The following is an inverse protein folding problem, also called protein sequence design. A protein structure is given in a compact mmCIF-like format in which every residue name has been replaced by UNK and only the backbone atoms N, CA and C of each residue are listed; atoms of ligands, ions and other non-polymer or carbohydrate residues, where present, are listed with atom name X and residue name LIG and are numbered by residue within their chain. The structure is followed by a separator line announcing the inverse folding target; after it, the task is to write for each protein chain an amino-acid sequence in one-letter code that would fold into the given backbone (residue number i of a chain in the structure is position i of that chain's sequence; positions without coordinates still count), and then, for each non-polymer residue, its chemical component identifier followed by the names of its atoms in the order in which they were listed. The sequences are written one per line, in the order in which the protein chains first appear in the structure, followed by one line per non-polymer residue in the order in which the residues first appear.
data_IF_336367685833
#
_entry.id   IF_336367685833
#
_cell.length_a   1.000
_cell.length_b   1.000
_cell.length_c   1.000
_cell.angle_alpha   90.00
_cell.angle_beta   90.00
_cell.angle_gamma   90.00
#
_symmetry.space_group_name_H-M   'P 1'
#
loop_
_entity.id
_entity.type
_entity.pdbx_description
1 polymer ?
#
# COMPACT_ATOMS: atom_id res chain seq x y z
N UNK A 1 -12.77 5.85 -12.13
CA UNK A 1 -11.84 6.85 -11.46
C UNK A 1 -12.51 7.19 -10.13
N UNK A 2 -11.48 7.47 -9.45
CA UNK A 2 -12.21 7.78 -7.88
C UNK A 2 -12.76 9.08 -7.65
N UNK A 3 -13.63 9.85 -6.86
CA UNK A 3 -13.40 11.41 -6.72
C UNK A 3 -12.03 11.94 -6.85
N UNK A 4 -11.10 11.60 -5.68
CA UNK A 4 -9.90 12.13 -5.71
C UNK A 4 -9.38 12.44 -6.84
N UNK A 5 -9.28 11.22 -7.61
CA UNK A 5 -8.41 10.83 -8.90
C UNK A 5 -9.05 11.98 -9.69
N UNK A 6 -10.47 12.59 -9.68
CA UNK A 6 -10.46 13.45 -10.88
C UNK A 6 -10.48 15.09 -9.89
N UNK A 7 -10.75 14.83 -8.65
CA UNK A 7 -9.99 16.32 -8.29
C UNK A 7 -8.32 16.69 -8.66
N UNK A 8 -8.00 15.30 -8.58
CA UNK A 8 -6.34 15.82 -9.04
C UNK A 8 -5.59 16.22 -10.46
N UNK A 9 -7.07 15.43 -11.13
CA UNK A 9 -6.62 16.06 -12.66
C UNK A 9 -7.45 17.20 -13.04
N UNK A 10 -8.44 17.74 -12.48
CA UNK A 10 -9.46 18.98 -12.60
C UNK A 10 -8.06 20.01 -12.21
N UNK A 11 -7.81 19.57 -11.19
CA UNK A 11 -6.99 21.26 -10.93
C UNK A 11 -5.29 20.96 -10.67
N UNK A 12 -4.43 21.64 -10.79
CA UNK A 12 -2.93 21.75 -10.52
C UNK A 12 -2.43 22.56 -9.20
N UNK A 13 -1.80 21.86 -8.90
CA UNK A 13 -0.98 22.35 -7.10
C UNK A 13 -0.61 24.07 -7.57
N UNK A 14 -0.22 24.76 -8.68
CA UNK A 14 0.07 26.11 -8.57
C UNK A 14 -1.27 26.69 -8.39
N UNK A 15 -2.56 26.72 -9.38
CA UNK A 15 -3.57 26.89 -9.52
C UNK A 15 -4.04 26.89 -8.02
N UNK A 16 -4.03 26.09 -6.28
CA UNK A 16 -4.45 25.85 -5.45
C UNK A 16 -3.95 26.95 -4.67
N UNK A 17 -2.44 26.57 -4.39
CA UNK A 17 -1.67 27.21 -3.90
C UNK A 17 -1.55 29.14 -3.69
N UNK A 18 -1.77 29.17 -4.88
CA UNK A 18 -1.74 30.55 -5.40
C UNK A 18 -3.29 31.02 -4.75
N UNK A 19 -4.13 30.39 -5.30
CA UNK A 19 -5.47 30.99 -4.60
C UNK A 19 -5.97 31.10 -3.00
N UNK A 20 -5.08 30.47 -2.56
CA UNK A 20 -5.01 30.15 -0.53
C UNK A 20 -4.22 31.01 -0.61
N UNK A 21 -3.26 31.73 -1.13
CA UNK A 21 -2.92 33.13 -0.80
C UNK A 21 -1.14 33.20 -0.75
N UNK A 22 -0.56 32.11 -1.70
CA UNK A 22 0.75 31.78 -1.65
C UNK A 22 1.92 32.23 -2.71
N UNK A 23 2.34 32.94 -2.43
CA UNK A 23 3.42 33.66 -3.55
C UNK A 23 4.47 32.94 -3.79
N UNK A 24 4.25 32.88 -5.19
CA UNK A 24 5.14 31.82 -5.92
C UNK A 24 6.11 31.95 -7.07
N UNK A 25 7.30 32.35 -6.90
CA UNK A 25 8.56 32.78 -7.84
C UNK A 25 8.37 31.91 -9.06
N UNK A 26 8.70 32.47 -10.39
CA UNK A 26 9.15 32.25 -11.89
C UNK A 26 9.50 30.56 -11.78
N UNK A 27 10.47 30.35 -10.69
CA UNK A 27 10.99 29.34 -10.49
C UNK A 27 10.37 28.44 -9.50
N UNK A 28 8.98 28.47 -9.32
CA UNK A 28 8.19 27.08 -8.64
C UNK A 28 8.51 27.25 -6.95
N UNK A 29 9.17 28.57 -6.71
CA UNK A 29 9.46 28.22 -5.13
C UNK A 29 8.44 29.07 -4.37
N UNK A 30 8.41 28.95 -3.13
CA UNK A 30 7.30 29.54 -2.00
C UNK A 30 7.69 29.67 -0.78
N UNK A 31 7.00 30.60 0.27
CA UNK A 31 7.60 29.77 1.29
C UNK A 31 6.58 29.23 1.75
N UNK A 32 6.91 27.97 2.52
CA UNK A 32 6.28 26.61 3.32
C UNK A 32 5.38 27.90 3.86
N UNK A 33 3.22 26.69 3.99
CA UNK A 33 2.77 27.85 5.28
C UNK A 33 2.32 26.79 6.08
N UNK A 34 3.52 25.48 6.19
CA UNK A 34 3.32 24.73 7.64
C UNK A 34 4.44 24.53 8.19
N UNK A 35 5.32 25.71 8.50
CA UNK A 35 6.52 26.08 9.23
C UNK A 35 6.83 27.71 8.91
N UNK A 36 7.50 28.32 10.35
CA UNK A 36 7.92 29.42 10.08
C UNK A 36 9.35 29.68 9.55
N UNK A 37 9.59 30.31 8.52
CA UNK A 37 10.40 30.32 7.43
C UNK A 37 10.84 32.15 7.14
N UNK A 38 11.79 32.31 6.66
CA UNK A 38 12.05 33.56 6.14
C UNK A 38 13.06 33.51 4.58
N UNK A 39 12.92 32.15 4.01
CA UNK A 39 13.85 32.35 2.96
C UNK A 39 12.41 30.74 2.02
N UNK A 40 12.53 30.97 1.08
CA UNK A 40 11.47 30.01 0.31
C UNK A 40 11.52 28.83 0.26
N UNK A 41 11.58 27.44 0.58
CA UNK A 41 11.56 26.29 0.58
C UNK A 41 10.93 25.14 0.56
N UNK A 42 9.78 25.50 -0.23
CA UNK A 42 8.45 24.66 -0.59
C UNK A 42 8.76 24.64 -2.29
N UNK A 43 8.67 23.81 -2.64
CA UNK A 43 8.64 23.78 -4.35
C UNK A 43 7.62 23.34 -4.72
N UNK A 44 6.93 23.99 -5.67
CA UNK A 44 5.43 23.92 -6.26
C UNK A 44 5.89 22.89 -7.54
N UNK A 45 5.44 21.76 -7.08
CA UNK A 45 5.42 20.71 -8.56
C UNK A 45 3.67 21.09 -9.53
N UNK A 46 3.35 20.52 -10.85
CA UNK A 46 2.11 20.52 -11.53
C UNK A 46 1.33 19.68 -10.04
N UNK A 47 1.57 18.71 -9.70
CA UNK A 47 0.55 17.56 -8.63
C UNK A 47 0.89 17.54 -7.43
N UNK A 48 1.78 18.43 -6.66
CA UNK A 48 2.63 18.28 -5.34
C UNK A 48 3.02 19.60 -4.81
N UNK A 49 3.33 19.86 -3.47
CA UNK A 49 3.79 20.88 -2.63
C UNK A 49 5.39 20.21 -2.00
N UNK A 50 6.33 20.44 -2.30
CA UNK A 50 7.46 19.35 -1.06
C UNK A 50 8.17 20.36 -0.74
N UNK A 51 8.12 20.84 0.39
CA UNK A 51 9.18 21.38 1.27
C UNK A 51 10.38 21.12 1.74
N UNK A 52 11.57 21.46 1.43
CA UNK A 52 12.79 21.49 1.83
C UNK A 52 13.10 21.09 3.01
N UNK A 53 12.34 22.44 3.84
CA UNK A 53 12.90 23.00 5.30
C UNK A 53 12.24 22.03 6.33
N UNK A 54 10.89 21.63 6.23
CA UNK A 54 9.99 20.54 7.00
C UNK A 54 9.70 19.07 6.58
N UNK A 55 9.91 18.64 5.26
CA UNK A 55 10.04 17.80 4.76
C UNK A 55 7.98 17.48 4.41
N UNK A 56 7.47 18.21 4.19
CA UNK A 56 6.35 18.33 4.21
C UNK A 56 5.89 17.83 2.50
N UNK A 57 4.92 17.13 2.19
CA UNK A 57 5.11 16.59 0.86
C UNK A 57 3.84 16.46 0.58
N UNK A 58 2.82 16.70 0.08
CA UNK A 58 1.33 16.70 -0.16
C UNK A 58 0.74 17.47 -1.71
N UNK A 59 -0.17 16.46 -1.68
CA UNK A 59 -1.07 16.63 -3.18
C UNK A 59 -1.77 18.17 -2.87
N UNK A 60 -2.81 18.21 -3.93
CA UNK A 60 -3.82 19.67 -3.95
C UNK A 60 -5.03 19.11 -2.53
N UNK A 61 -5.17 18.16 -2.39
CA UNK A 61 -5.86 17.49 -1.14
C UNK A 61 -5.20 17.44 0.43
N UNK A 62 -4.61 17.33 0.28
CA UNK A 62 -3.38 17.09 1.62
C UNK A 62 -3.27 18.48 1.76
N UNK A 63 -2.48 19.54 0.67
CA UNK A 63 -2.57 20.65 0.76
C UNK A 63 -3.53 21.27 1.65
N UNK A 64 -4.84 21.45 0.87
CA UNK A 64 -6.18 21.57 1.45
C UNK A 64 -6.76 21.41 2.90
N UNK A 65 -6.39 20.33 3.27
CA UNK A 65 -6.49 19.68 4.40
C UNK A 65 -5.79 20.10 5.29
N UNK A 66 -4.45 20.05 5.42
CA UNK A 66 -3.80 20.85 6.15
C UNK A 66 -3.72 22.63 6.57
N UNK A 67 -3.87 23.38 5.37
CA UNK A 67 -4.12 24.56 5.53
C UNK A 67 -5.06 25.20 5.73
N UNK A 68 -6.25 24.13 6.24
CA UNK A 68 -7.58 24.83 6.55
C UNK A 68 -7.79 23.61 7.74
N UNK A 69 -7.00 22.59 8.48
CA UNK A 69 -7.26 22.24 9.27
C UNK A 69 -8.11 21.34 9.25
N UNK A 70 -8.32 20.15 8.19
CA UNK A 70 -9.74 19.81 8.06
C UNK A 70 -9.49 18.26 8.53
N UNK A 71 -10.47 17.46 9.01
CA UNK A 71 -10.32 15.93 10.06
C UNK A 71 -10.33 15.20 8.88
N UNK A 72 -11.27 15.30 7.69
CA UNK A 72 -11.20 14.84 7.24
C UNK A 72 -11.13 14.94 5.21
N UNK A 73 -10.27 13.90 4.42
CA UNK A 73 -10.23 14.26 3.57
C UNK A 73 -11.20 14.55 2.56
N UNK A 74 -12.25 13.70 2.83
CA UNK A 74 -13.38 14.62 1.83
C UNK A 74 -13.95 15.56 2.14
N UNK A 75 -13.12 16.64 2.75
CA UNK A 75 -14.26 17.95 3.40
C UNK A 75 -13.36 18.80 2.66
N UNK A 76 -12.55 18.38 2.37
CA UNK A 76 -11.54 19.48 1.97
C UNK A 76 -11.46 18.69 0.30
N UNK A 77 -11.80 17.67 -0.45
CA UNK A 77 -12.36 17.02 -1.99
C UNK A 77 -13.54 18.63 -1.65
N UNK A 78 -14.86 18.59 -0.96
CA UNK A 78 -16.09 19.61 -0.80
C UNK A 78 -15.30 21.24 -1.04
N UNK A 79 -14.62 21.13 -0.20
CA UNK A 79 -14.21 22.35 -0.06
C UNK A 79 -13.51 23.17 -1.71
N UNK A 80 -12.35 22.45 -2.47
CA UNK A 80 -11.88 22.29 -3.69
C UNK A 80 -13.11 22.63 -4.72
N UNK A 81 -13.79 21.52 -4.46
CA UNK A 81 -14.94 21.37 -5.46
C UNK A 81 -15.74 22.93 -5.02
N UNK A 82 -16.13 23.30 -4.27
CA UNK A 82 -16.76 24.76 -3.96
C UNK A 82 -15.91 26.05 -4.72
N UNK A 83 -14.56 25.82 -3.92
CA UNK A 83 -14.16 26.87 -4.23
C UNK A 83 -13.25 27.55 -5.61
N UNK A 84 -13.50 26.53 -6.64
CA UNK A 84 -13.41 26.00 -7.87
C UNK A 84 -14.09 25.52 -8.48
N UNK A 85 -14.83 25.86 -8.54
CA UNK A 85 -16.43 25.33 -9.22
C UNK A 85 -15.93 24.06 -9.63
N UNK A 86 -15.28 23.02 -9.61
CA UNK A 86 -15.42 22.05 -10.32
C UNK A 86 -16.31 20.88 -10.25
N UNK A 87 -17.09 20.24 -11.98
CA UNK A 87 -17.80 19.82 -12.23
C UNK A 87 -17.78 18.44 -11.32
N UNK A 88 -17.76 17.64 -10.23
CA UNK A 88 -17.03 16.60 -9.97
C UNK A 88 -18.34 16.40 -8.56
N UNK A 89 -19.12 14.60 -9.33
CA UNK A 89 -19.71 14.20 -8.20
C UNK A 89 -19.19 13.37 -6.91
N UNK A 90 -19.36 14.39 -5.88
CA UNK A 90 -19.14 13.70 -4.63
C UNK A 90 -20.20 12.58 -4.22
N UNK A 91 -20.26 11.12 -4.59
CA UNK A 91 -20.73 10.35 -3.69
C UNK A 91 -21.04 10.20 -2.37
N UNK A 92 -22.57 9.41 -2.51
CA UNK A 92 -22.99 9.42 -0.98
C UNK A 92 -21.76 8.57 -0.31
N UNK A 93 -21.72 8.77 1.06
CA UNK A 93 -20.99 8.02 1.70
C UNK A 93 -21.46 6.90 1.61
N UNK A 94 -20.19 5.62 1.61
CA UNK A 94 -20.45 4.15 1.59
C UNK A 94 -21.50 3.75 2.63
N UNK A 95 -22.52 2.97 2.41
CA UNK A 95 -23.51 2.29 3.32
C UNK A 95 -23.04 1.84 4.74
N UNK A 96 -23.55 1.87 5.76
CA UNK A 96 -23.00 0.52 6.87
C UNK A 96 -22.50 -0.55 6.35
N UNK A 97 -23.49 -1.36 5.56
CA UNK A 97 -23.65 -2.50 4.83
C UNK A 97 -22.08 -2.58 4.16
N UNK A 98 -22.28 -1.40 3.48
CA UNK A 98 -21.02 -1.93 2.43
C UNK A 98 -19.50 -1.98 3.11
N UNK A 99 -19.22 -1.11 4.37
CA UNK A 99 -18.65 -0.69 4.65
C UNK A 99 -18.22 -2.40 5.52
N UNK A 100 -19.25 -2.60 6.49
CA UNK A 100 -18.90 -3.97 6.69
C UNK A 100 -18.91 -5.22 5.98
N UNK A 101 -19.46 -5.43 4.50
CA UNK A 101 -18.86 -6.13 3.43
C UNK A 101 -17.45 -5.61 2.65
N UNK A 102 -16.81 -4.64 3.08
CA UNK A 102 -15.69 -4.47 2.38
C UNK A 102 -14.63 -4.59 3.45
N UNK A 103 -15.06 -4.37 4.71
CA UNK A 103 -13.86 -4.97 6.12
C UNK A 103 -14.38 -6.65 6.21
N UNK A 104 -15.07 -7.17 5.91
CA UNK A 104 -15.41 -8.29 5.98
C UNK A 104 -14.41 -9.69 4.69
N UNK A 105 -14.38 -8.99 3.68
CA UNK A 105 -13.26 -9.29 2.53
C UNK A 105 -12.12 -9.07 2.54
N UNK A 106 -11.35 -7.67 3.75
CA UNK A 106 -10.18 -7.23 3.57
C UNK A 106 -9.89 -8.48 5.04
N UNK A 107 -10.39 -8.81 5.80
CA UNK A 107 -10.31 -9.61 6.56
C UNK A 107 -10.27 -11.58 6.56
N UNK A 108 -10.94 -11.25 5.30
CA UNK A 108 -10.72 -13.06 5.02
C UNK A 108 -9.49 -12.67 3.90
N UNK A 109 -8.95 -12.05 3.05
CA UNK A 109 -8.21 -11.62 2.40
C UNK A 109 -6.65 -12.00 3.56
N UNK A 110 -6.67 -11.41 4.18
CA UNK A 110 -5.21 -11.56 5.14
C UNK A 110 -5.70 -12.73 5.96
N UNK A 111 -6.61 -13.35 6.24
CA UNK A 111 -6.39 -14.43 6.96
C UNK A 111 -6.48 -15.67 5.90
N UNK A 112 -6.77 -15.09 4.19
CA UNK A 112 -5.89 -16.65 3.62
C UNK A 112 -4.35 -16.43 3.55
N UNK A 113 -4.03 -14.81 3.11
CA UNK A 113 -2.22 -14.56 3.06
C UNK A 113 -1.39 -15.13 4.25
N UNK A 114 -2.27 -15.06 5.42
CA UNK A 114 -1.30 -15.56 6.60
C UNK A 114 -1.31 -17.27 7.31
N UNK A 115 -2.46 -17.74 6.25
CA UNK A 115 -2.56 -19.07 6.41
C UNK A 115 -1.59 -19.73 4.96
N UNK A 116 -1.28 -19.23 3.82
CA UNK A 116 -0.54 -19.44 2.93
C UNK A 116 0.64 -19.22 3.27
N UNK A 117 1.21 -18.41 3.78
CA UNK A 117 2.57 -18.30 4.51
C UNK A 117 2.80 -19.33 5.66
N UNK A 118 1.51 -20.21 6.38
CA UNK A 118 2.11 -20.76 7.32
C UNK A 118 2.22 -21.82 6.77
N UNK A 119 1.23 -22.81 5.57
CA UNK A 119 1.30 -23.97 4.49
C UNK A 119 2.49 -23.81 4.11
N UNK A 120 2.88 -22.93 3.41
CA UNK A 120 4.10 -23.01 3.09
C UNK A 120 5.60 -23.15 3.84
N UNK A 121 5.36 -22.42 5.29
CA UNK A 121 6.37 -22.94 5.87
C UNK A 121 6.42 -24.30 6.10
N UNK A 122 5.16 -25.41 6.69
CA UNK A 122 5.45 -26.35 6.60
C UNK A 122 5.51 -27.17 5.74
N UNK A 123 5.37 -26.99 4.65
CA UNK A 123 5.57 -27.93 3.33
C UNK A 123 7.47 -27.58 3.37
N UNK A 124 7.44 -26.48 3.36
CA UNK A 124 9.47 -26.42 3.48
C UNK A 124 10.07 -27.01 4.70
N UNK A 125 9.24 -27.44 5.68
CA UNK A 125 10.07 -27.59 6.86
C UNK A 125 9.98 -29.25 6.54
N UNK A 126 8.63 -29.71 6.25
CA UNK A 126 8.35 -31.27 5.61
C UNK A 126 9.42 -31.49 4.38
N UNK A 127 9.72 -30.77 3.42
CA UNK A 127 10.31 -31.41 2.19
C UNK A 127 11.82 -31.27 2.83
N UNK A 128 12.16 -30.12 3.90
CA UNK A 128 13.88 -30.56 4.49
C UNK A 128 13.51 -31.48 5.05
N UNK A 129 12.57 -31.99 6.23
CA UNK A 129 12.46 -33.11 7.09
C UNK A 129 12.77 -34.99 6.04
N UNK A 130 12.15 -34.73 4.70
CA UNK A 130 11.97 -35.55 3.80
C UNK A 130 13.16 -35.42 2.78
N UNK A 131 14.34 -34.58 2.83
CA UNK A 131 15.58 -34.72 2.48
C UNK A 131 16.63 -35.35 2.99
N UNK A 132 16.41 -34.63 4.37
CA UNK A 132 17.30 -35.36 5.27
C UNK A 132 17.45 -36.59 5.66
N UNK A 133 15.92 -37.59 5.53
CA UNK A 133 15.53 -39.18 5.68
C UNK A 133 16.24 -39.87 4.34
N UNK A 134 15.86 -38.96 3.28
CA UNK A 134 16.79 -39.64 2.23
C UNK A 134 17.92 -39.73 1.78
N UNK A 135 18.90 -38.95 2.99
CA UNK A 135 20.56 -39.42 3.52
C UNK A 135 20.66 -40.98 4.02
N UNK A 136 19.62 -41.16 4.65
CA UNK A 136 19.38 -42.35 5.53
C UNK A 136 19.75 -43.62 5.03
N UNK A 137 20.11 -43.67 3.17
CA UNK A 137 20.24 -44.68 2.20
C UNK A 137 21.00 -45.74 2.91
N UNK A 138 20.50 -47.23 2.69
CA UNK A 138 21.59 -48.11 3.32
C UNK A 138 22.76 -48.03 2.36
N UNK A 139 24.53 -48.49 3.26
CA UNK A 139 25.53 -48.08 2.36
C UNK A 139 25.59 -49.63 1.93
N UNK A 140 25.16 -50.72 1.67
CA UNK A 140 25.25 -51.58 1.28
C UNK A 140 23.75 -52.88 1.04
N UNK A 141 23.55 -53.57 -0.09
CA UNK A 141 22.02 -54.03 -0.64
C UNK A 141 21.97 -55.39 0.87
N UNK A 142 22.79 -55.77 1.61
CA UNK A 142 22.40 -56.73 2.85
C UNK A 142 21.74 -55.69 4.31
N UNK A 143 22.09 -54.24 3.85
CA UNK A 143 22.14 -53.19 5.23
C UNK A 143 19.98 -53.33 5.25
N UNK A 144 19.63 -53.49 6.56
CA UNK A 144 18.46 -53.01 7.01
C UNK A 144 17.90 -51.60 6.12
N UNK A 145 17.38 -51.29 6.05
CA UNK A 145 16.60 -49.90 5.26
C UNK A 145 16.10 -49.48 6.64
N UNK A 146 16.54 -48.33 6.52
CA UNK A 146 15.53 -47.32 7.76
C UNK A 146 14.47 -47.44 7.57
N UNK A 147 13.26 -47.07 7.94
CA UNK A 147 11.60 -46.77 8.19
C UNK A 147 11.66 -45.37 7.29
N UNK A 148 12.73 -44.29 8.17
CA UNK A 148 12.45 -42.90 7.78
C UNK A 148 12.87 -43.00 6.37
N UNK A 149 13.69 -43.47 5.77
CA UNK A 149 14.16 -43.56 4.19
C UNK A 149 13.42 -44.31 3.54
N UNK A 150 12.79 -45.38 3.71
CA UNK A 150 11.67 -45.60 2.78
C UNK A 150 10.36 -44.87 3.03
N UNK A 151 9.92 -43.88 4.09
CA UNK A 151 9.08 -43.47 4.14
C UNK A 151 9.44 -41.54 2.92
N UNK A 152 10.79 -41.44 3.02
CA UNK A 152 10.97 -40.48 2.40
C UNK A 152 11.16 -40.77 0.84
N UNK A 153 11.35 -41.94 0.38
CA UNK A 153 11.11 -42.12 -0.99
C UNK A 153 9.26 -42.55 -1.52
N UNK A 154 8.27 -42.58 -0.86
CA UNK A 154 6.90 -42.43 -1.11
C UNK A 154 6.67 -41.22 -1.18
N UNK A 155 7.48 -39.94 -0.30
CA UNK A 155 6.55 -38.85 -0.33
C UNK A 155 6.94 -37.70 -0.54
N UNK A 156 8.75 -37.71 -0.91
CA UNK A 156 9.17 -36.71 -1.52
C UNK A 156 9.02 -36.27 -2.81
N UNK A 157 8.36 -36.98 -3.69
CA UNK A 157 8.47 -36.17 -4.71
C UNK A 157 6.91 -35.77 -4.89
N UNK A 158 6.00 -36.13 -4.09
CA UNK A 158 4.60 -35.53 -4.01
C UNK A 158 4.94 -33.95 -3.31
N UNK A 159 5.79 -33.91 -2.38
CA UNK A 159 6.12 -32.41 -1.86
C UNK A 159 6.57 -32.10 -2.57
N UNK A 160 7.55 -32.36 -3.18
CA UNK A 160 8.61 -31.57 -4.26
C UNK A 160 7.32 -30.87 -5.40
N UNK A 161 6.55 -32.00 -5.89
CA UNK A 161 5.21 -31.16 -6.95
C UNK A 161 4.30 -30.40 -6.09
N UNK A 162 3.70 -29.84 -5.06
CA UNK A 162 3.35 -29.65 -3.88
C UNK A 162 4.16 -27.96 -3.93
N UNK A 163 4.98 -27.84 -3.84
CA UNK A 163 6.20 -27.17 -3.74
C UNK A 163 6.07 -26.36 -5.14
N UNK A 164 5.79 -26.53 -5.94
CA UNK A 164 6.18 -25.61 -7.14
C UNK A 164 4.60 -25.38 -7.79
N UNK A 165 3.44 -25.43 -7.10
CA UNK A 165 1.94 -24.83 -7.40
C UNK A 165 1.66 -24.28 -6.45
N UNK A 166 2.55 -23.94 -5.17
CA UNK A 166 2.54 -22.59 -4.13
C UNK A 166 3.66 -20.98 -5.10
#
# INVERSE_FOLDING_TARGET
MTVFEQVKSAIDMRTVAEGYGLEISRGGMALCPFHNERTPSAKIYPDALHCFGCGTHVDVIGFTQKMFGLDKTIDAVKKLKDDYALHIEIGKAPTAEKVSEYQKRVREKRAYEEWEKSAWRTLNDYLWLMREWRQLAPASHDEKCDERFVYSLHHLDYAEYLSLEF
#
